data_IF_790799070978
#
_entry.id   IF_790799070978
#
_cell.length_a   1.000
_cell.length_b   1.000
_cell.length_c   1.000
_cell.angle_alpha   90.00
_cell.angle_beta   90.00
_cell.angle_gamma   90.00
#
_symmetry.space_group_name_H-M   'P 1'
#
loop_
_entity.id
_entity.type
_entity.pdbx_description
1 polymer ?
#
# COMPACT_ATOMS: atom_id res chain seq x y z
N UNK A 1 17.76 -29.19 14.83
CA UNK A 1 18.94 -29.71 14.13
C UNK A 1 18.69 -31.18 13.92
N UNK A 2 18.46 -31.74 12.80
CA UNK A 2 19.53 -32.50 12.12
C UNK A 2 20.56 -32.39 10.87
N UNK A 3 21.53 -32.35 10.79
CA UNK A 3 22.19 -32.42 9.53
C UNK A 3 22.17 -33.33 8.53
N UNK A 4 21.66 -33.63 7.44
CA UNK A 4 21.73 -34.67 6.47
C UNK A 4 22.61 -33.92 5.24
N UNK A 5 23.48 -34.52 5.53
CA UNK A 5 24.47 -34.53 4.26
C UNK A 5 24.82 -35.99 3.62
N UNK A 6 24.03 -35.99 2.13
CA UNK A 6 24.88 -36.77 0.96
C UNK A 6 24.95 -35.71 -0.22
N UNK A 7 26.48 -36.23 -0.54
CA UNK A 7 26.62 -35.97 -1.86
C UNK A 7 26.14 -36.84 -3.36
N UNK A 8 25.47 -36.57 -4.32
CA UNK A 8 25.12 -37.69 -5.51
C UNK A 8 25.65 -36.59 -6.22
N UNK A 9 26.89 -37.32 -7.60
CA UNK A 9 27.21 -36.45 -8.61
C UNK A 9 27.07 -37.34 -9.91
N UNK A 10 25.92 -37.05 -9.94
CA UNK A 10 25.39 -37.68 -11.76
C UNK A 10 23.79 -37.07 -12.25
N UNK A 11 24.73 -36.31 -13.16
CA UNK A 11 23.41 -35.47 -13.71
C UNK A 11 22.54 -34.10 -13.81
N UNK A 12 22.90 -33.09 -14.08
CA UNK A 12 22.14 -31.84 -14.12
C UNK A 12 20.62 -31.73 -14.53
N UNK A 13 20.15 -32.25 -13.56
CA UNK A 13 19.22 -32.13 -13.14
C UNK A 13 18.98 -30.99 -12.31
N UNK A 14 18.24 -29.61 -13.12
CA UNK A 14 18.22 -28.46 -11.93
C UNK A 14 17.24 -28.23 -11.35
N UNK A 15 17.71 -28.74 -10.04
CA UNK A 15 16.78 -29.38 -8.73
C UNK A 15 16.44 -27.69 -8.10
N UNK A 16 15.99 -26.96 -8.91
CA UNK A 16 15.16 -25.68 -8.49
C UNK A 16 14.64 -26.07 -7.49
N UNK A 17 14.61 -25.28 -6.29
CA UNK A 17 13.81 -25.18 -5.29
C UNK A 17 12.16 -25.13 -5.58
N UNK A 18 11.20 -25.84 -5.21
CA UNK A 18 9.66 -25.57 -5.71
C UNK A 18 9.34 -24.18 -5.36
N UNK A 19 10.22 -23.81 -4.45
CA UNK A 19 10.10 -21.62 -4.27
C UNK A 19 10.49 -20.86 -4.95
N UNK A 20 11.20 -21.45 -6.00
CA UNK A 20 11.96 -20.66 -6.91
C UNK A 20 10.52 -20.64 -8.07
N UNK A 21 9.99 -21.62 -8.45
CA UNK A 21 8.59 -21.70 -9.38
C UNK A 21 7.40 -20.95 -8.78
N UNK A 22 7.77 -20.45 -8.02
CA UNK A 22 6.34 -19.61 -7.30
C UNK A 22 6.69 -18.28 -7.47
N UNK A 23 7.60 -18.19 -8.08
CA UNK A 23 7.68 -16.52 -8.69
C UNK A 23 6.82 -16.62 -9.93
N UNK A 24 7.92 -17.52 -10.85
CA UNK A 24 7.41 -17.86 -11.98
C UNK A 24 5.56 -18.04 -12.48
N UNK A 25 4.92 -18.45 -11.38
CA UNK A 25 3.44 -18.42 -11.40
C UNK A 25 3.36 -17.90 -11.00
N UNK A 26 3.45 -16.67 -10.66
CA UNK A 26 2.73 -15.29 -9.96
C UNK A 26 3.39 -13.96 -11.60
N UNK A 27 4.39 -14.61 -12.22
CA UNK A 27 4.72 -13.93 -13.34
C UNK A 27 3.96 -14.45 -14.41
N UNK A 28 3.51 -15.59 -14.50
CA UNK A 28 2.70 -15.99 -15.59
C UNK A 28 1.14 -15.71 -15.20
N UNK A 29 0.96 -15.38 -13.85
CA UNK A 29 -0.60 -14.83 -13.79
C UNK A 29 -0.93 -13.69 -13.95
N UNK A 30 0.08 -12.68 -14.17
CA UNK A 30 0.38 -11.01 -14.91
C UNK A 30 0.66 -11.04 -15.95
N UNK A 31 0.94 -12.28 -17.03
CA UNK A 31 1.58 -11.84 -18.29
C UNK A 31 2.47 -11.31 -18.52
N UNK A 32 3.61 -11.47 -17.41
CA UNK A 32 4.73 -10.88 -17.74
C UNK A 32 6.18 -11.78 -17.27
N UNK A 33 5.74 -13.41 -17.76
CA UNK A 33 6.32 -14.35 -17.79
C UNK A 33 7.00 -14.49 -19.37
N UNK A 34 8.55 -14.34 -19.85
CA UNK A 34 8.98 -14.95 -20.78
C UNK A 34 8.66 -16.39 -21.46
N UNK A 35 9.03 -16.27 -22.47
CA UNK A 35 8.79 -17.44 -23.57
C UNK A 35 9.86 -18.52 -22.89
N UNK A 36 10.72 -18.50 -22.75
CA UNK A 36 11.82 -19.52 -21.69
C UNK A 36 11.38 -20.24 -20.37
N UNK A 37 10.95 -19.08 -19.88
CA UNK A 37 10.61 -19.55 -18.44
C UNK A 37 9.28 -20.28 -18.06
N UNK A 38 8.69 -19.92 -19.18
CA UNK A 38 7.05 -20.63 -19.32
C UNK A 38 7.41 -22.23 -19.60
N UNK A 39 8.38 -22.63 -20.73
CA UNK A 39 8.41 -23.54 -20.90
C UNK A 39 8.95 -24.24 -20.09
N UNK A 40 10.07 -23.79 -19.12
CA UNK A 40 10.02 -24.53 -17.53
C UNK A 40 9.58 -24.23 -16.68
N UNK A 41 8.53 -23.13 -16.43
CA UNK A 41 7.39 -23.60 -15.37
C UNK A 41 6.13 -25.18 -15.56
N UNK A 42 6.21 -24.89 -17.18
CA UNK A 42 5.46 -26.37 -17.84
C UNK A 42 5.97 -27.35 -17.40
N UNK A 43 7.66 -27.56 -17.46
CA UNK A 43 8.11 -28.62 -17.68
C UNK A 43 8.06 -29.09 -15.57
N UNK A 44 8.47 -28.28 -15.43
CA UNK A 44 8.30 -28.38 -13.86
C UNK A 44 6.35 -28.89 -13.29
N UNK A 45 5.23 -28.03 -14.12
CA UNK A 45 4.09 -28.84 -13.44
C UNK A 45 4.14 -30.11 -14.23
N UNK A 46 4.28 -30.35 -15.02
CA UNK A 46 4.30 -32.00 -15.15
C UNK A 46 4.97 -33.04 -14.39
N UNK A 47 5.59 -32.50 -13.90
CA UNK A 47 6.45 -33.76 -12.74
C UNK A 47 6.39 -33.15 -11.14
N UNK A 48 5.65 -32.18 -10.71
CA UNK A 48 5.89 -31.60 -9.35
C UNK A 48 4.21 -31.60 -9.03
N UNK A 49 3.31 -32.94 -8.98
CA UNK A 49 2.28 -32.74 -8.18
C UNK A 49 1.50 -31.70 -7.40
N UNK A 50 2.00 -31.12 -6.47
CA UNK A 50 2.28 -29.99 -5.16
C UNK A 50 2.47 -29.09 -6.21
N UNK A 51 3.02 -28.70 -6.77
CA UNK A 51 3.05 -27.25 -7.56
C UNK A 51 1.99 -27.30 -8.87
N UNK A 52 1.69 -28.22 -9.30
CA UNK A 52 0.29 -28.26 -10.09
C UNK A 52 -0.72 -27.73 -9.33
N UNK A 53 -1.31 -28.19 -8.20
CA UNK A 53 -2.29 -28.12 -7.22
C UNK A 53 -2.64 -26.46 -6.91
N UNK A 54 -1.22 -26.33 -6.41
CA UNK A 54 -1.03 -24.72 -6.02
C UNK A 54 -1.51 -23.51 -7.03
N UNK A 55 -0.85 -23.58 -8.43
CA UNK A 55 -1.40 -22.95 -9.47
C UNK A 55 -2.45 -23.15 -9.94
N UNK A 56 -3.36 -24.15 -10.08
CA UNK A 56 -4.74 -24.86 -10.40
C UNK A 56 -5.34 -23.53 -9.37
N UNK A 57 -5.12 -23.47 -8.00
CA UNK A 57 -5.49 -22.62 -6.82
C UNK A 57 -5.50 -21.45 -7.51
N UNK A 58 -4.53 -21.00 -7.41
CA UNK A 58 -4.02 -19.97 -7.91
C UNK A 58 -5.11 -18.95 -8.91
N UNK A 59 -4.54 -19.71 -10.33
CA UNK A 59 -5.41 -19.33 -11.52
C UNK A 59 -6.75 -19.19 -11.49
N UNK A 60 -7.46 -19.98 -10.15
CA UNK A 60 -9.24 -20.39 -10.29
C UNK A 60 -9.44 -19.32 -9.31
N UNK A 61 -8.45 -18.52 -7.72
CA UNK A 61 -8.51 -17.48 -7.61
C UNK A 61 -8.24 -16.21 -8.11
N UNK A 62 -7.48 -15.95 -8.50
CA UNK A 62 -7.05 -14.70 -9.39
C UNK A 62 -8.47 -14.97 -10.86
N UNK A 63 -9.07 -16.05 -11.12
CA UNK A 63 -10.29 -16.05 -12.33
C UNK A 63 -11.63 -15.40 -11.46
N UNK A 64 -11.62 -15.89 -10.30
CA UNK A 64 -13.16 -15.04 -9.88
C UNK A 64 -12.70 -13.58 -9.20
N UNK A 65 -11.35 -12.87 -9.13
CA UNK A 65 -10.98 -11.94 -8.31
C UNK A 65 -11.12 -10.50 -9.73
N UNK A 66 -11.03 -11.28 -11.10
CA UNK A 66 -11.09 -10.59 -12.38
C UNK A 66 -12.45 -10.13 -12.49
N UNK A 67 -13.91 -11.29 -12.28
CA UNK A 67 -15.17 -11.17 -11.88
C UNK A 67 -15.48 -9.70 -11.21
N UNK A 68 -14.55 -9.64 -9.98
CA UNK A 68 -15.14 -8.02 -9.62
C UNK A 68 -15.37 -7.12 -10.28
N UNK A 69 -16.32 -5.99 -10.55
CA UNK A 69 -16.23 -5.19 -11.15
C UNK A 69 -14.88 -3.82 -10.64
N UNK A 70 -14.11 -3.59 -11.26
CA UNK A 70 -13.32 -2.71 -11.07
C UNK A 70 -14.51 -1.25 -10.51
N UNK A 71 -14.31 -1.52 -9.23
CA UNK A 71 -15.43 0.11 -8.58
C UNK A 71 -14.33 1.21 -8.59
N UNK A 72 -14.47 1.52 -10.01
CA UNK A 72 -13.25 3.10 -10.05
C UNK A 72 -13.76 4.17 -8.31
N UNK A 73 -13.10 4.30 -7.62
CA UNK A 73 -13.14 4.64 -6.43
C UNK A 73 -13.51 6.43 -7.58
N UNK A 74 -15.04 6.64 -6.88
CA UNK A 74 -15.17 8.27 -6.97
C UNK A 74 -14.80 8.95 -6.35
N UNK A 75 -13.33 9.00 -5.99
CA UNK A 75 -12.69 10.10 -5.43
C UNK A 75 -12.33 10.73 -6.61
N UNK A 76 -12.92 12.14 -6.07
CA UNK A 76 -13.18 12.98 -7.12
C UNK A 76 -11.92 14.19 -6.54
N UNK A 77 -10.86 13.65 -6.74
CA UNK A 77 -9.44 13.88 -6.22
C UNK A 77 -9.09 15.01 -7.08
N UNK A 78 -9.99 16.44 -6.15
CA UNK A 78 -9.53 17.36 -6.26
C UNK A 78 -8.34 17.90 -5.94
N UNK A 79 -7.67 18.11 -6.88
CA UNK A 79 -6.24 18.52 -7.29
C UNK A 79 -6.26 20.06 -6.95
N UNK A 80 -6.13 20.45 -5.28
CA UNK A 80 -5.62 21.63 -4.30
C UNK A 80 -4.81 22.16 -5.16
N UNK A 81 -4.79 23.16 -6.85
CA UNK A 81 -3.88 24.22 -7.40
C UNK A 81 -3.44 24.60 -5.66
N UNK A 82 -1.92 24.16 -5.51
CA UNK A 82 -0.97 24.75 -4.85
C UNK A 82 -0.47 25.96 -5.11
N UNK A 83 -0.87 27.30 -4.79
CA UNK A 83 0.01 28.42 -5.78
C UNK A 83 1.16 28.43 -6.23
N UNK A 84 1.34 28.47 -7.40
CA UNK A 84 2.88 28.08 -8.00
C UNK A 84 3.77 28.85 -7.21
N UNK A 85 4.61 27.81 -7.32
CA UNK A 85 5.87 28.44 -5.88
C UNK A 85 6.31 29.30 -6.72
N UNK A 86 7.30 29.79 -5.71
CA UNK A 86 8.04 30.91 -6.32
C UNK A 86 9.32 30.55 -7.80
N UNK A 87 9.61 29.39 -7.36
CA UNK A 87 10.43 28.58 -8.33
C UNK A 87 10.24 28.39 -9.92
N UNK A 88 8.88 28.41 -10.08
CA UNK A 88 8.45 28.42 -11.49
C UNK A 88 8.09 29.57 -11.78
N UNK A 89 7.96 30.55 -11.30
CA UNK A 89 8.21 32.23 -12.01
C UNK A 89 9.64 32.35 -11.93
N UNK A 90 10.67 31.76 -10.86
CA UNK A 90 11.85 31.45 -11.23
C UNK A 90 12.25 31.09 -12.82
N UNK A 91 12.15 29.66 -12.90
CA UNK A 91 12.67 29.39 -14.49
C UNK A 91 11.81 29.83 -15.36
N UNK A 92 10.35 30.30 -15.32
CA UNK A 92 9.87 31.11 -16.27
C UNK A 92 10.56 32.73 -16.60
N UNK A 93 10.92 33.29 -15.56
CA UNK A 93 12.14 33.96 -16.08
C UNK A 93 13.52 34.20 -16.79
N UNK A 94 13.78 32.51 -16.46
CA UNK A 94 15.06 32.23 -17.02
C UNK A 94 14.83 31.75 -18.53
N UNK A 95 13.72 31.34 -18.50
CA UNK A 95 12.78 30.90 -20.15
C UNK A 95 12.84 32.49 -20.87
N UNK A 96 13.06 33.45 -20.48
CA UNK A 96 12.80 34.95 -21.56
C UNK A 96 13.93 35.28 -21.81
N UNK A 97 14.94 35.26 -21.25
CA UNK A 97 16.89 35.64 -21.50
C UNK A 97 16.51 34.24 -22.92
N UNK A 98 16.49 35.11 -23.72
CA UNK A 98 17.22 34.42 -25.12
C UNK A 98 18.34 34.33 -25.44
N UNK A 99 19.25 33.86 -24.17
CA UNK A 99 20.66 33.01 -25.19
C UNK A 99 20.68 32.71 -26.14
N UNK A 100 21.45 32.51 -27.08
CA UNK A 100 21.43 31.74 -28.06
C UNK A 100 21.37 30.31 -27.58
N UNK A 101 20.94 29.67 -28.04
CA UNK A 101 20.91 27.97 -27.55
C UNK A 101 21.93 27.41 -27.56
N UNK A 102 22.51 27.67 -28.64
CA UNK A 102 24.38 27.47 -29.05
C UNK A 102 25.07 27.38 -28.15
N UNK A 103 25.03 28.58 -26.73
CA UNK A 103 25.98 28.73 -25.67
C UNK A 103 25.33 27.99 -24.35
N UNK A 104 23.96 27.85 -24.68
CA UNK A 104 22.75 26.77 -23.14
C UNK A 104 23.52 25.57 -23.85
N UNK A 105 23.78 24.99 -25.09
CA UNK A 105 24.04 23.52 -25.16
C UNK A 105 25.58 23.37 -24.93
N UNK A 106 26.65 24.40 -25.35
CA UNK A 106 27.84 24.02 -25.14
C UNK A 106 28.11 24.45 -23.57
N UNK A 107 27.40 25.37 -22.66
CA UNK A 107 27.27 25.28 -21.27
C UNK A 107 27.12 24.00 -20.39
N UNK A 108 25.93 23.41 -20.97
CA UNK A 108 25.40 22.27 -20.36
C UNK A 108 26.09 20.79 -20.63
N UNK A 109 26.76 20.82 -22.39
CA UNK A 109 27.69 19.95 -22.32
C UNK A 109 29.26 19.98 -21.59
N UNK A 110 29.69 21.30 -21.15
CA UNK A 110 30.64 21.63 -20.84
C UNK A 110 31.00 21.14 -19.20
N UNK A 111 29.44 21.48 -18.76
CA UNK A 111 29.16 20.98 -17.18
C UNK A 111 28.97 19.63 -17.07
N UNK A 112 28.20 18.64 -17.67
CA UNK A 112 28.15 17.25 -18.05
C UNK A 112 29.84 16.67 -18.25
N UNK A 113 30.63 17.02 -18.96
CA UNK A 113 31.99 16.78 -18.85
C UNK A 113 32.70 17.05 -17.32
N UNK A 114 32.29 18.24 -16.85
CA UNK A 114 33.18 18.65 -15.88
C UNK A 114 32.53 17.68 -14.64
N UNK A 115 30.97 17.16 -14.77
CA UNK A 115 30.52 16.13 -13.71
C UNK A 115 31.41 15.27 -13.62
N UNK A 116 32.02 14.53 -15.12
CA UNK A 116 32.58 13.04 -15.15
C UNK A 116 33.68 13.22 -14.82
N UNK A 117 34.36 14.19 -14.83
CA UNK A 117 35.90 14.74 -14.47
C UNK A 117 35.90 15.20 -12.90
N UNK A 118 34.59 14.77 -11.94
CA UNK A 118 34.96 15.15 -10.82
C UNK A 118 36.02 16.43 -10.15
N UNK A 119 35.58 17.32 -10.74
CA UNK A 119 36.18 18.95 -10.35
C UNK A 119 35.99 19.68 -9.39
N UNK A 120 37.07 19.50 -8.31
CA UNK A 120 36.86 20.41 -7.05
C UNK A 120 36.96 21.82 -7.69
N UNK A 121 36.61 22.54 -7.05
CA UNK A 121 36.86 24.61 -7.31
C UNK A 121 36.80 25.05 -5.50
N UNK A 122 37.56 25.35 -4.94
CA UNK A 122 37.40 25.55 -3.46
C UNK A 122 38.37 26.92 -4.20
N UNK A 123 37.87 27.99 -3.56
CA UNK A 123 38.39 29.51 -3.32
C UNK A 123 38.34 29.81 -1.74
N UNK A 124 39.77 29.69 -1.45
CA UNK A 124 39.84 30.19 -0.01
C UNK A 124 41.37 31.43 -0.29
N UNK A 125 41.45 32.18 1.18
CA UNK A 125 42.42 33.10 1.17
C UNK A 125 42.79 34.07 0.08
N UNK A 126 41.97 33.96 -0.97
CA UNK A 126 42.30 34.78 -2.68
C UNK A 126 43.19 34.06 -3.39
N UNK A 127 43.22 32.44 -3.12
CA UNK A 127 44.11 31.61 -4.50
C UNK A 127 42.55 30.87 -4.47
N UNK A 128 42.77 30.86 -5.73
CA UNK A 128 42.61 30.23 -6.95
C UNK A 128 43.07 28.69 -7.03
N UNK A 129 42.10 27.46 -6.47
CA UNK A 129 42.74 26.12 -6.96
C UNK A 129 41.92 25.26 -7.75
N UNK A 130 42.06 24.73 -9.04
CA UNK A 130 41.53 24.29 -9.41
C UNK A 130 42.27 22.96 -9.51
N UNK A 131 41.54 21.80 -9.51
CA UNK A 131 41.73 20.22 -9.58
C UNK A 131 40.86 19.40 -10.53
N UNK A 132 41.18 19.19 -11.34
CA UNK A 132 40.92 17.78 -12.07
C UNK A 132 41.42 16.97 -12.59
N UNK A 133 40.95 15.80 -11.43
CA UNK A 133 41.57 14.48 -11.35
C UNK A 133 41.09 13.47 -12.54
N UNK A 134 41.97 13.18 -13.47
CA UNK A 134 41.52 12.07 -14.21
C UNK A 134 41.71 10.63 -13.62
N UNK A 135 43.18 10.43 -12.84
CA UNK A 135 43.18 9.60 -12.12
C UNK A 135 43.35 9.97 -10.58
N UNK A 136 42.58 8.87 -9.91
CA UNK A 136 42.22 8.90 -8.41
C UNK A 136 43.74 9.46 -7.52
N UNK A 137 44.21 9.89 -7.50
CA UNK A 137 44.94 10.83 -6.59
C UNK A 137 44.34 10.73 -5.12
N UNK A 138 44.01 10.10 -4.54
CA UNK A 138 43.50 10.15 -3.08
C UNK A 138 44.31 10.92 -2.21
N UNK A 139 43.80 11.93 -1.60
CA UNK A 139 44.57 12.97 -0.82
C UNK A 139 45.07 11.68 0.30
N UNK A 140 46.27 11.63 0.71
CA UNK A 140 47.44 10.58 1.79
C UNK A 140 46.69 11.41 3.59
N UNK A 141 45.17 11.02 3.38
CA UNK A 141 45.08 11.05 4.65
C UNK A 141 45.91 10.23 5.52
N UNK A 142 46.91 11.15 6.56
CA UNK A 142 47.63 10.90 7.54
C UNK A 142 46.81 9.62 8.48
N UNK A 143 47.77 8.73 8.09
CA UNK A 143 47.22 7.41 9.23
C UNK A 143 46.78 7.56 10.62
N UNK A 144 47.47 8.83 11.05
CA UNK A 144 46.86 9.35 12.55
C UNK A 144 44.86 9.19 12.39
N UNK A 145 44.46 9.34 11.27
CA UNK A 145 42.75 9.47 11.54
C UNK A 145 42.30 8.15 10.78
N UNK A 146 42.85 6.82 10.57
CA UNK A 146 42.44 6.04 11.06
C UNK A 146 41.06 6.05 12.28
N UNK A 147 40.08 5.99 11.95
CA UNK A 147 39.05 6.20 12.98
C UNK A 147 39.37 5.04 13.93
N UNK A 148 39.84 5.07 15.36
CA UNK A 148 40.71 3.94 16.26
C UNK A 148 38.84 3.28 16.12
N UNK A 149 38.82 2.30 16.75
CA UNK A 149 38.07 1.37 16.55
C UNK A 149 36.87 1.23 18.07
N UNK A 150 37.71 2.03 18.92
CA UNK A 150 36.87 2.94 20.03
C UNK A 150 35.91 4.03 19.74
N UNK A 151 35.97 4.66 18.81
CA UNK A 151 34.97 5.89 18.20
C UNK A 151 33.84 5.20 17.27
N UNK A 152 33.97 4.08 16.72
CA UNK A 152 32.76 3.20 16.00
C UNK A 152 32.32 2.69 17.27
N UNK A 153 32.54 2.20 17.92
CA UNK A 153 31.86 1.47 19.28
C UNK A 153 30.91 2.39 19.47
N UNK A 154 31.68 3.73 20.24
CA UNK A 154 31.05 4.70 20.43
C UNK A 154 29.57 4.87 19.92
N UNK A 155 30.09 5.34 18.84
CA UNK A 155 29.02 5.86 17.31
C UNK A 155 27.69 4.71 17.91
N UNK A 156 27.89 3.27 17.95
CA UNK A 156 27.07 2.18 17.58
C UNK A 156 26.53 2.48 19.24
N UNK A 157 26.72 2.63 20.00
CA UNK A 157 26.42 2.79 21.88
C UNK A 157 25.61 4.08 21.54
N UNK A 158 25.69 5.19 21.14
CA UNK A 158 24.85 6.26 20.96
C UNK A 158 23.74 6.14 19.68
N UNK A 159 23.73 5.20 18.73
CA UNK A 159 22.94 5.14 17.92
C UNK A 159 21.90 3.98 18.70
N UNK A 160 22.31 3.08 19.24
CA UNK A 160 21.58 2.14 20.41
C UNK A 160 20.41 3.25 20.69
N UNK A 161 21.35 3.76 21.92
CA UNK A 161 20.74 4.75 22.84
C UNK A 161 19.89 5.56 21.84
N UNK A 162 19.77 6.76 21.14
CA UNK A 162 18.46 6.95 20.45
C UNK A 162 17.62 5.98 19.69
N UNK A 163 18.14 4.95 19.34
CA UNK A 163 16.91 4.47 18.66
C UNK A 163 16.38 3.30 19.69
N UNK A 164 16.75 2.95 21.04
CA UNK A 164 16.00 2.82 22.21
C UNK A 164 15.30 3.91 22.91
N UNK A 165 15.43 5.06 22.82
CA UNK A 165 14.79 5.93 23.32
C UNK A 165 13.39 6.43 22.36
N UNK A 166 13.24 6.00 20.88
CA UNK A 166 12.73 6.87 19.90
C UNK A 166 11.76 5.50 20.07
N UNK A 167 11.94 4.30 20.30
CA UNK A 167 11.10 3.40 20.25
C UNK A 167 9.93 2.90 21.91
N UNK A 168 11.07 3.53 22.51
CA UNK A 168 9.98 3.98 23.65
C UNK A 168 9.09 5.17 23.87
N UNK A 169 9.36 6.36 23.04
CA UNK A 169 8.32 7.45 22.45
C UNK A 169 7.46 6.65 21.95
N UNK A 170 7.86 6.07 20.57
CA UNK A 170 6.63 5.50 19.94
C UNK A 170 5.60 4.05 20.63
N UNK A 171 5.98 3.25 21.14
CA UNK A 171 5.69 2.84 22.59
C UNK A 171 4.00 3.31 23.10
N UNK A 172 4.91 4.87 24.14
CA UNK A 172 3.90 5.09 24.46
C UNK A 172 2.72 6.03 23.86
N UNK A 173 3.69 6.41 22.59
CA UNK A 173 2.26 7.45 21.74
C UNK A 173 1.46 6.35 20.96
N UNK A 174 1.62 4.90 20.59
CA UNK A 174 0.91 3.99 20.15
C UNK A 174 -0.09 3.54 21.19
N UNK A 175 0.24 3.60 22.47
CA UNK A 175 -0.59 3.33 23.64
C UNK A 175 -2.10 3.92 23.78
N UNK A 176 -1.32 5.41 23.77
CA UNK A 176 -2.39 6.64 23.93
C UNK A 176 -2.82 6.37 22.50
N UNK A 177 -2.84 6.35 21.48
CA UNK A 177 -3.66 6.45 20.18
C UNK A 177 -4.68 5.43 19.92
N UNK A 178 -4.04 4.26 20.56
CA UNK A 178 -5.12 2.71 20.98
C UNK A 178 -5.78 3.35 22.20
N UNK A 179 -5.81 3.78 22.85
CA UNK A 179 -6.77 4.24 23.73
C UNK A 179 -7.47 5.00 23.51
N UNK A 180 -7.24 5.91 22.85
CA UNK A 180 -7.91 7.22 21.94
C UNK A 180 -9.33 6.21 21.13
N UNK A 181 -8.64 5.70 20.13
CA UNK A 181 -9.67 4.98 19.14
C UNK A 181 -10.85 3.83 20.14
N UNK A 182 -9.70 3.35 20.96
CA UNK A 182 -10.89 2.18 21.42
C UNK A 182 -12.25 3.22 22.18
N UNK A 183 -12.19 4.41 22.83
CA UNK A 183 -12.88 5.04 23.57
C UNK A 183 -13.81 5.84 22.70
N UNK A 184 -13.24 5.69 21.11
CA UNK A 184 -14.25 6.45 20.09
C UNK A 184 -15.13 5.20 19.31
N UNK A 185 -14.38 4.07 19.37
CA UNK A 185 -15.39 3.01 18.91
C UNK A 185 -16.48 2.83 19.99
N UNK A 186 -16.26 2.92 21.13
CA UNK A 186 -17.22 2.63 22.39
C UNK A 186 -18.41 3.72 22.29
N UNK A 187 -18.13 4.48 21.71
CA UNK A 187 -19.15 5.85 21.95
C UNK A 187 -20.01 5.66 20.36
N UNK A 188 -19.23 5.12 19.18
CA UNK A 188 -19.81 4.81 18.34
C UNK A 188 -20.68 3.79 18.02
N UNK A 189 -20.26 2.80 18.92
CA UNK A 189 -21.33 1.29 19.50
C UNK A 189 -22.36 1.96 19.86
N UNK A 190 -22.20 2.70 21.24
CA UNK A 190 -23.66 2.97 22.12
C UNK A 190 -24.02 3.60 21.19
N UNK A 191 -23.86 4.86 20.23
CA UNK A 191 -24.43 5.40 19.54
C UNK A 191 -25.85 4.75 18.49
N UNK A 192 -25.02 4.17 18.13
CA UNK A 192 -25.53 2.98 17.20
C UNK A 192 -26.66 2.00 18.06
N UNK A 193 -26.07 1.70 19.15
CA UNK A 193 -27.11 1.20 19.72
C UNK A 193 -28.38 1.80 20.43
N UNK A 194 -28.19 2.99 20.90
CA UNK A 194 -29.67 3.87 21.28
C UNK A 194 -30.04 3.95 19.85
N UNK A 195 -29.34 4.05 18.59
CA UNK A 195 -30.28 4.22 17.29
C UNK A 195 -31.17 3.00 16.91
N UNK A 196 -30.55 1.79 16.88
CA UNK A 196 -31.28 0.35 17.00
C UNK A 196 -32.50 0.70 17.95
N UNK A 197 -32.52 0.77 19.40
CA UNK A 197 -33.26 0.79 20.31
C UNK A 197 -34.25 1.34 19.68
N UNK A 198 -34.11 2.86 19.42
CA UNK A 198 -35.12 3.94 18.67
C UNK A 198 -35.78 3.04 17.90
N UNK A 199 -35.03 2.80 16.83
CA UNK A 199 -35.45 2.03 15.35
C UNK A 199 -36.72 0.74 15.99
N UNK A 200 -36.21 -0.23 17.02
CA UNK A 200 -37.16 -1.14 17.26
C UNK A 200 -38.47 -0.48 18.34
N UNK A 201 -38.56 0.26 18.92
CA UNK A 201 -39.40 1.25 19.71
C UNK A 201 -40.38 1.64 18.54
N UNK A 202 -39.45 2.15 17.99
CA UNK A 202 -41.05 2.58 16.54
C UNK A 202 -41.57 1.35 15.96
N UNK A 203 -40.84 0.30 15.35
CA UNK A 203 -41.22 -0.89 15.20
C UNK A 203 -42.30 -1.29 15.57
N UNK A 204 -42.30 -1.79 17.23
CA UNK A 204 -42.97 -2.12 17.65
C UNK A 204 -44.38 -1.24 17.88
N UNK A 205 -44.37 0.28 18.38
CA UNK A 205 -45.55 0.62 18.53
C UNK A 205 -46.12 1.00 16.60
N UNK A 206 -45.48 0.46 15.66
CA UNK A 206 -46.29 0.31 14.37
C UNK A 206 -47.24 -0.65 14.48
N UNK A 207 -46.54 -1.92 15.67
CA UNK A 207 -47.18 -3.47 15.17
C UNK A 207 -48.68 -3.11 15.75
N UNK A 208 -48.02 -2.30 17.08
CA UNK A 208 -49.67 -2.51 18.27
C UNK A 208 -50.21 -1.68 17.72
N UNK A 209 -50.13 -0.27 16.73
CA UNK A 209 -50.83 -0.06 16.04
C UNK A 209 -51.72 -0.23 14.93
N UNK A 210 -50.39 -0.90 14.09
CA UNK A 210 -51.10 -2.08 13.36
C UNK A 210 -52.33 -2.87 13.28
N UNK A 211 -51.91 -3.94 14.87
CA UNK A 211 -52.34 -4.87 14.77
C UNK A 211 -54.30 -4.40 15.40
N UNK A 212 -54.07 -3.41 16.16
CA UNK A 212 -55.47 -2.52 16.76
C UNK A 212 -56.30 -2.10 15.58
N UNK A 213 -55.77 -1.92 14.49
CA UNK A 213 -56.43 -1.51 13.06
C UNK A 213 -56.85 -2.91 12.74
N UNK A 214 -56.06 -3.68 12.56
CA UNK A 214 -56.99 -5.01 11.70
C UNK A 214 -57.77 -5.74 12.65
N UNK A 215 -57.66 -5.81 14.31
CA UNK A 215 -58.80 -6.21 15.11
C UNK A 215 -60.05 -5.24 14.62
N UNK A 216 -59.74 -3.74 14.56
CA UNK A 216 -61.30 -2.93 14.69
C UNK A 216 -61.91 -3.21 12.94
N UNK A 217 -60.50 -3.38 12.04
CA UNK A 217 -61.49 -4.07 10.77
C UNK A 217 -62.16 -5.32 10.45
N UNK A 218 -61.73 -6.24 11.23
CA UNK A 218 -61.78 -7.64 11.38
C UNK A 218 -63.46 -7.29 12.35
N UNK A 219 -63.59 -6.76 13.45
CA UNK A 219 -64.88 -6.28 14.02
C UNK A 219 -65.55 -5.98 13.17
N UNK A 220 -65.44 -4.80 12.19
CA UNK A 220 -66.59 -4.16 11.45
C UNK A 220 -67.23 -5.09 10.53
N UNK A 221 -66.15 -5.73 9.53
CA UNK A 221 -66.42 -7.04 8.65
C UNK A 221 -67.67 -8.11 9.18
N UNK A 222 -67.00 -8.63 10.10
CA UNK A 222 -67.97 -9.78 11.20
C UNK A 222 -69.13 -8.70 11.41
N UNK A 223 -69.53 -7.51 11.87
CA UNK A 223 -70.52 -6.97 12.17
C UNK A 223 -71.47 -6.71 11.18
N UNK A 224 -71.26 -6.45 9.90
CA UNK A 224 -71.52 -6.19 8.35
C UNK A 224 -72.18 -7.70 7.95
N UNK A 225 -71.46 -8.59 7.96
CA UNK A 225 -71.56 -9.84 7.78
C UNK A 225 -72.71 -10.55 8.79
N UNK A 226 -73.01 -10.37 9.68
CA UNK A 226 -73.98 -10.28 10.97
C UNK A 226 -75.12 -9.98 10.25
N UNK A 227 -74.99 -8.69 9.84
CA UNK A 227 -76.48 -7.74 9.74
C UNK A 227 -76.82 -8.22 7.97
N UNK A 228 -75.97 -8.70 7.16
CA UNK A 228 -76.58 -9.64 5.90
C UNK A 228 -77.51 -10.68 6.22
N UNK A 229 -76.24 -11.23 6.99
CA UNK A 229 -77.18 -12.53 7.34
C UNK A 229 -79.07 -12.49 7.84
N UNK A 230 -79.14 -11.44 8.62
CA UNK A 230 -80.19 -10.91 9.43
C UNK A 230 -81.11 -11.16 8.67
N UNK A 231 -80.68 -9.97 7.86
CA UNK A 231 -81.71 -9.21 6.51
C UNK A 231 -82.22 -10.40 5.50
N UNK A 232 -81.00 -11.83 5.11
CA UNK A 232 -81.46 -12.28 4.11
C UNK A 232 -82.26 -13.84 5.17
N UNK A 233 -82.24 -13.53 6.05
CA UNK A 233 -83.19 -14.53 6.95
C UNK A 233 -84.90 -13.99 7.23
N UNK A 234 -85.08 -13.26 7.24
CA UNK A 234 -86.11 -12.43 7.71
C UNK A 234 -87.04 -11.89 6.46
N UNK A 235 -86.59 -12.18 4.78
CA UNK A 235 -87.03 -12.35 3.75
C UNK A 235 -87.66 -13.63 3.27
N UNK A 236 -87.43 -14.81 3.90
CA UNK A 236 -87.76 -16.07 3.90
C UNK A 236 -88.81 -16.37 4.81
#
# INVERSE_FOLDING_TARGET
MPFYSDGDLTGRIWNMRCDDYRLLMMDDLYDEISSEDKERLNDHLKTCTGCREKYRTLRATAGRLKQWEDIEPHMKLTFVHQPASRFADFFQSLKAWKLPTRLAVCAAAGLFLLSLFNTRIQYANGQFSFQASLFKSGPEIPAAQLATKTDLDDLRRENYQMVATILDEYAKRNKIETAVMFEKFYDELEKQRKNDLYVLSNAVEQIQTGTSRRLEQTDRTLGSLIQYVNLQNRGR
#
